data_IF_033691218360
#
_entry.id   IF_033691218360
#
_cell.length_a   1.000
_cell.length_b   1.000
_cell.length_c   1.000
_cell.angle_alpha   90.00
_cell.angle_beta   90.00
_cell.angle_gamma   90.00
#
_symmetry.space_group_name_H-M   'P 1'
#
loop_
_entity.id
_entity.type
_entity.pdbx_description
1 polymer ?
#
# COMPACT_ATOMS: atom_id res chain seq x y z
N UNK A 1 -46.27 43.11 27.64
CA UNK A 1 -46.40 41.62 28.98
C UNK A 1 -47.54 40.92 26.89
N UNK A 2 -46.86 40.26 26.07
CA UNK A 2 -47.43 39.09 25.72
C UNK A 2 -45.81 38.30 25.05
N UNK A 3 -45.49 37.24 25.80
CA UNK A 3 -44.66 36.85 25.23
C UNK A 3 -45.07 35.70 24.50
N UNK A 4 -43.96 34.96 23.48
CA UNK A 4 -44.20 33.34 23.18
C UNK A 4 -44.71 32.99 21.98
N UNK A 5 -44.65 32.00 20.74
CA UNK A 5 -43.29 31.37 21.07
C UNK A 5 -43.31 31.03 19.31
N UNK A 6 -42.15 31.40 18.64
CA UNK A 6 -42.36 31.20 17.03
C UNK A 6 -41.49 29.89 17.09
N UNK A 7 -41.94 28.62 17.14
CA UNK A 7 -41.21 27.27 17.29
C UNK A 7 -40.09 27.14 15.69
N UNK A 8 -39.33 27.29 15.99
CA UNK A 8 -38.26 26.93 15.33
C UNK A 8 -37.73 25.70 14.88
N UNK A 9 -38.55 24.91 13.95
CA UNK A 9 -37.99 23.70 13.59
C UNK A 9 -36.30 23.54 13.60
N UNK A 10 -35.62 23.01 14.64
CA UNK A 10 -34.07 22.36 14.03
C UNK A 10 -34.14 21.42 12.92
N UNK A 11 -33.67 21.61 11.74
CA UNK A 11 -33.12 20.69 11.22
C UNK A 11 -32.98 19.54 11.81
N UNK A 12 -33.37 18.21 11.34
CA UNK A 12 -32.83 17.03 12.28
C UNK A 12 -31.72 16.38 10.78
N UNK A 13 -30.07 16.50 11.25
CA UNK A 13 -29.53 15.64 10.65
C UNK A 13 -29.47 14.25 11.17
N UNK A 14 -30.46 13.39 10.69
CA UNK A 14 -29.53 11.90 11.01
C UNK A 14 -29.50 11.35 9.17
N UNK A 15 -28.14 11.70 8.89
CA UNK A 15 -27.72 11.06 7.81
C UNK A 15 -26.99 10.24 8.39
N UNK A 16 -27.80 8.38 8.25
CA UNK A 16 -27.18 7.93 8.59
C UNK A 16 -25.75 7.23 7.60
N UNK A 17 -24.62 7.11 7.81
CA UNK A 17 -23.69 7.22 7.35
C UNK A 17 -23.44 5.72 6.37
N UNK A 18 -22.90 5.67 5.25
CA UNK A 18 -23.43 5.24 4.28
C UNK A 18 -21.94 3.64 4.39
N UNK A 19 -22.54 2.79 4.29
CA UNK A 19 -21.46 1.96 4.25
C UNK A 19 -19.69 2.04 3.67
N UNK A 20 -19.96 2.83 2.56
CA UNK A 20 -18.42 3.40 2.41
C UNK A 20 -17.95 4.34 3.88
N UNK A 21 -18.82 5.04 3.94
CA UNK A 21 -18.02 5.94 5.19
C UNK A 21 -17.85 5.19 6.01
N UNK A 22 -18.80 4.38 6.46
CA UNK A 22 -18.11 3.69 7.51
C UNK A 22 -16.80 2.35 7.46
N UNK A 23 -16.78 1.55 5.98
CA UNK A 23 -15.72 0.95 6.31
C UNK A 23 -14.41 2.33 6.00
N UNK A 24 -14.79 2.81 5.39
CA UNK A 24 -13.35 3.90 4.98
C UNK A 24 -12.80 4.40 6.67
N UNK A 25 -13.84 5.40 7.38
CA UNK A 25 -12.98 6.07 8.39
C UNK A 25 -12.75 4.80 9.60
N UNK A 26 -13.15 3.49 9.24
CA UNK A 26 -12.49 2.43 9.97
C UNK A 26 -11.04 1.62 9.57
N UNK A 27 -10.48 2.23 8.56
CA UNK A 27 -9.33 2.25 7.92
C UNK A 27 -8.20 3.36 8.37
N UNK A 28 -9.39 4.46 8.74
CA UNK A 28 -7.94 5.73 9.61
C UNK A 28 -7.17 5.95 8.25
N UNK A 29 -6.74 5.66 7.08
CA UNK A 29 -5.80 6.13 5.61
C UNK A 29 -6.85 6.84 5.18
N UNK A 30 -5.67 8.34 4.53
CA UNK A 30 -6.09 9.01 3.72
C UNK A 30 -6.71 8.75 2.57
N UNK A 31 -7.91 8.57 2.09
CA UNK A 31 -8.79 7.80 1.23
C UNK A 31 -8.33 8.40 -0.49
N UNK A 32 -7.60 9.35 -0.55
CA UNK A 32 -7.18 9.20 -1.71
C UNK A 32 -5.40 8.88 -1.52
N UNK A 33 -4.84 8.97 -1.06
CA UNK A 33 -3.31 8.31 -0.75
C UNK A 33 -3.35 6.50 -1.42
N UNK A 34 -4.72 6.09 -0.44
CA UNK A 34 -4.78 4.67 -0.36
C UNK A 34 -5.64 4.38 -1.25
N UNK A 35 -6.95 4.89 -2.10
CA UNK A 35 -6.90 5.02 -3.92
C UNK A 35 -5.77 4.22 -4.28
N UNK A 36 -4.94 5.71 -4.55
CA UNK A 36 -4.03 5.37 -5.40
C UNK A 36 -2.77 4.80 -5.50
N UNK A 37 -2.41 4.20 -4.06
CA UNK A 37 -2.06 3.19 -4.05
C UNK A 37 -2.34 1.88 -4.35
N UNK A 38 -3.41 1.78 -3.97
CA UNK A 38 -4.39 0.58 -4.85
C UNK A 38 -3.84 0.24 -5.59
N UNK A 39 -4.85 1.61 -6.64
CA UNK A 39 -5.04 1.29 -8.18
C UNK A 39 -3.51 1.19 -8.48
N UNK A 40 -2.76 1.86 -8.48
CA UNK A 40 -0.91 1.63 -8.97
C UNK A 40 -0.36 0.41 -8.48
N UNK A 41 -0.65 -0.19 -7.28
CA UNK A 41 0.08 -1.43 -7.25
C UNK A 41 -0.59 -2.66 -8.36
N UNK A 42 -2.20 -2.60 -8.05
CA UNK A 42 -2.90 -3.75 -9.28
C UNK A 42 -2.41 -3.20 -10.39
N UNK A 43 -2.40 -2.24 -10.99
CA UNK A 43 -1.79 -1.44 -12.07
C UNK A 43 -0.26 -2.47 -12.43
N UNK A 44 0.65 -2.17 -11.57
CA UNK A 44 1.77 -2.72 -11.57
C UNK A 44 1.77 -4.43 -11.36
N UNK A 45 0.75 -5.07 -10.63
CA UNK A 45 0.89 -6.74 -10.53
C UNK A 45 0.12 -7.02 -11.96
N UNK A 46 -0.57 -6.21 -12.53
CA UNK A 46 -0.97 -6.47 -14.28
C UNK A 46 0.37 -6.54 -14.93
N UNK A 47 1.31 -5.22 -14.99
CA UNK A 47 2.36 -5.09 -16.13
C UNK A 47 3.45 -6.39 -15.54
N UNK A 48 3.67 -6.38 -14.46
CA UNK A 48 4.61 -7.28 -14.33
C UNK A 48 4.10 -9.01 -14.52
N UNK A 49 3.30 -9.09 -14.91
CA UNK A 49 1.96 -10.26 -14.82
C UNK A 49 2.61 -10.85 -16.63
N UNK A 50 2.27 -9.72 -17.09
CA UNK A 50 2.42 -9.42 -19.15
C UNK A 50 4.03 -9.59 -19.36
N UNK A 51 4.76 -8.46 -18.66
CA UNK A 51 6.26 -9.30 -18.41
C UNK A 51 6.93 -10.28 -18.33
N UNK A 52 5.84 -11.32 -18.11
CA UNK A 52 6.08 -12.46 -17.42
C UNK A 52 7.07 -12.70 -15.88
N UNK A 53 7.22 -11.72 -15.75
CA UNK A 53 8.07 -11.35 -14.12
C UNK A 53 7.02 -11.73 -13.10
N UNK A 54 6.90 -13.58 -13.04
CA UNK A 54 5.80 -14.39 -12.34
C UNK A 54 6.68 -15.32 -12.01
N UNK A 55 6.34 -16.15 -10.58
CA UNK A 55 6.94 -17.51 -10.89
C UNK A 55 6.41 -18.06 -11.79
N UNK A 56 7.55 -19.24 -12.23
CA UNK A 56 7.40 -20.23 -13.62
C UNK A 56 7.55 -21.69 -12.46
N UNK A 57 7.36 -22.17 -13.00
CA UNK A 57 7.29 -23.95 -12.82
C UNK A 57 7.09 -25.28 -13.67
N UNK A 58 7.21 -26.62 -13.26
CA UNK A 58 6.71 -26.97 -14.57
C UNK A 58 5.48 -27.70 -13.77
N UNK A 59 4.67 -27.59 -12.93
CA UNK A 59 3.12 -27.97 -12.91
C UNK A 59 2.32 -26.34 -12.62
N UNK A 60 0.88 -26.58 -12.65
CA UNK A 60 -0.10 -25.57 -12.91
C UNK A 60 0.10 -25.22 -11.60
N UNK A 61 0.34 -23.85 -11.41
CA UNK A 61 0.35 -22.79 -10.30
C UNK A 61 -0.68 -21.35 -10.01
N UNK A 62 -0.97 -20.77 -9.26
CA UNK A 62 -1.19 -19.87 -9.07
C UNK A 62 -0.24 -18.39 -9.70
N UNK A 63 -0.78 -17.49 -10.92
CA UNK A 63 0.14 -16.36 -11.41
C UNK A 63 0.18 -15.27 -10.43
N UNK A 64 1.28 -15.72 -9.89
CA UNK A 64 1.88 -14.66 -8.87
C UNK A 64 3.21 -13.66 -9.30
N UNK A 65 3.08 -12.65 -9.06
CA UNK A 65 4.50 -11.67 -9.40
C UNK A 65 5.62 -12.15 -8.70
N UNK A 66 6.91 -12.60 -9.20
CA UNK A 66 8.26 -12.97 -8.34
C UNK A 66 8.88 -11.61 -8.53
N UNK A 67 9.23 -11.35 -6.80
CA UNK A 67 9.91 -10.10 -6.98
C UNK A 67 11.33 -9.88 -7.01
N UNK A 68 12.00 -11.14 -7.37
CA UNK A 68 13.10 -11.53 -7.58
C UNK A 68 13.25 -10.87 -9.05
N UNK A 69 12.24 -11.62 -9.86
CA UNK A 69 12.90 -11.34 -11.30
C UNK A 69 12.36 -9.41 -11.92
N UNK A 70 11.17 -9.02 -11.33
CA UNK A 70 11.17 -7.64 -11.10
C UNK A 70 12.42 -6.96 -10.20
N UNK A 71 13.03 -7.19 -9.48
CA UNK A 71 14.12 -6.39 -8.65
C UNK A 71 15.26 -6.46 -10.22
N UNK A 72 15.58 -7.64 -10.24
CA UNK A 72 16.21 -8.46 -11.61
C UNK A 72 16.63 -7.03 -12.78
N UNK A 73 15.29 -6.94 -13.25
CA UNK A 73 15.14 -6.19 -14.23
C UNK A 73 15.33 -4.50 -13.99
N UNK A 74 15.11 -4.07 -12.95
CA UNK A 74 14.92 -2.74 -12.58
C UNK A 74 16.08 -2.34 -11.46
N UNK A 75 17.13 -2.96 -10.83
CA UNK A 75 17.76 -3.00 -10.02
C UNK A 75 18.89 -1.61 -10.44
N UNK A 76 19.15 -1.41 -11.41
CA UNK A 76 20.78 -1.08 -11.44
C UNK A 76 19.74 0.44 -11.85
N UNK A 77 18.93 0.78 -12.75
CA UNK A 77 18.35 1.85 -12.68
C UNK A 77 17.46 2.57 -11.54
N UNK A 78 16.68 1.09 -10.59
CA UNK A 78 16.37 1.82 -9.39
C UNK A 78 17.55 2.58 -8.72
N UNK A 79 18.68 1.68 -8.63
CA UNK A 79 19.78 2.27 -7.68
C UNK A 79 20.12 3.86 -7.87
N UNK A 80 20.24 4.07 -9.14
CA UNK A 80 21.05 5.24 -9.94
C UNK A 80 19.65 6.29 -9.70
N UNK A 81 18.63 5.93 -9.61
CA UNK A 81 17.45 6.84 -9.44
C UNK A 81 17.16 7.53 -7.54
N UNK A 82 17.71 6.23 -7.20
CA UNK A 82 17.79 6.58 -5.33
C UNK A 82 18.81 7.46 -5.50
N UNK A 83 20.07 7.64 -6.02
CA UNK A 83 21.22 8.32 -5.93
C UNK A 83 21.02 9.65 -6.16
N UNK A 84 20.30 9.94 -7.13
CA UNK A 84 19.91 11.51 -7.73
C UNK A 84 18.98 11.61 -7.43
N UNK A 85 17.70 11.58 -6.59
CA UNK A 85 16.44 11.38 -5.98
C UNK A 85 16.20 11.49 -4.69
N UNK A 86 16.48 12.81 -4.06
CA UNK A 86 16.83 12.58 -2.42
C UNK A 86 15.31 12.24 -2.07
N UNK A 87 13.99 12.60 -2.54
CA UNK A 87 12.67 11.99 -1.93
C UNK A 87 12.60 10.59 -2.50
N UNK A 88 13.17 10.06 -3.33
CA UNK A 88 13.47 8.58 -3.21
C UNK A 88 13.80 7.56 -2.16
N UNK A 89 15.05 8.20 -1.88
CA UNK A 89 16.12 8.17 -1.15
C UNK A 89 15.16 7.97 0.26
N UNK A 90 15.13 9.19 0.75
CA UNK A 90 14.55 9.43 2.10
C UNK A 90 13.12 8.07 2.06
N UNK A 91 12.25 7.64 0.92
CA UNK A 91 11.58 6.53 1.24
C UNK A 91 11.89 5.29 0.83
N UNK A 92 12.85 5.02 0.68
CA UNK A 92 13.51 3.24 0.77
C UNK A 92 14.25 3.58 2.23
N UNK A 93 14.60 4.56 2.56
CA UNK A 93 14.90 4.65 4.25
C UNK A 93 13.98 4.27 5.49
N UNK A 94 12.92 4.83 4.48
CA UNK A 94 11.97 4.93 5.43
C UNK A 94 11.65 3.48 5.63
N UNK A 95 11.39 3.03 4.52
CA UNK A 95 10.96 0.65 4.20
C UNK A 95 12.05 0.52 4.72
N UNK A 96 12.99 0.61 5.00
CA UNK A 96 14.53 0.09 5.66
C UNK A 96 14.09 -0.24 7.51
N UNK A 97 13.89 1.10 7.96
CA UNK A 97 13.58 1.56 9.22
C UNK A 97 12.14 0.71 9.54
N UNK A 98 11.67 1.20 9.08
CA UNK A 98 9.92 1.06 9.41
C UNK A 98 9.27 0.00 8.72
N UNK A 99 9.44 -1.36 8.32
CA UNK A 99 8.89 -2.06 7.89
C UNK A 99 7.72 -2.98 8.46
N UNK A 100 6.61 -2.53 6.96
CA UNK A 100 5.07 -3.30 7.25
C UNK A 100 5.18 -4.51 8.02
N UNK A 101 4.63 -4.52 9.29
CA UNK A 101 4.46 -5.96 10.51
C UNK A 101 3.62 -6.86 9.22
N UNK A 102 3.83 -7.77 9.84
CA UNK A 102 2.69 -9.18 9.45
C UNK A 102 1.50 -9.34 10.71
N UNK A 103 0.67 -9.72 9.89
CA UNK A 103 -0.55 -10.05 10.88
C UNK A 103 -0.27 -11.79 10.75
N UNK A 104 -0.38 -12.62 12.09
CA UNK A 104 -0.10 -14.11 12.32
C UNK A 104 -1.52 -14.27 12.96
N UNK A 105 -1.59 -15.41 13.38
CA UNK A 105 -2.07 -16.23 14.14
C UNK A 105 -1.39 -16.62 15.15
N UNK A 106 -1.36 -16.35 16.48
CA UNK A 106 -0.39 -16.58 17.55
C UNK A 106 -0.76 -18.42 18.15
N UNK A 107 -1.92 -18.54 17.99
CA UNK A 107 -2.73 -19.62 18.80
C UNK A 107 -3.93 -19.38 19.53
N UNK A 108 -4.05 -18.51 19.80
CA UNK A 108 -5.25 -17.92 20.48
C UNK A 108 -5.48 -16.33 19.96
N UNK A 109 -5.15 -15.36 19.54
CA UNK A 109 -6.05 -14.49 18.62
C UNK A 109 -4.81 -13.78 17.59
N UNK A 110 -5.56 -12.91 16.47
CA UNK A 110 -4.76 -12.33 15.95
C UNK A 110 -3.52 -11.37 16.34
N UNK A 111 -2.42 -11.52 16.10
CA UNK A 111 -1.26 -10.90 16.71
C UNK A 111 -0.42 -10.21 15.33
N UNK A 112 0.60 -9.25 15.76
CA UNK A 112 1.59 -8.76 14.84
C UNK A 112 2.87 -9.05 14.81
N UNK A 113 3.79 -9.41 13.97
CA UNK A 113 5.05 -10.03 14.52
C UNK A 113 6.14 -8.92 13.41
N UNK A 114 7.03 -8.34 13.83
CA UNK A 114 8.22 -8.05 12.11
C UNK A 114 8.38 -9.31 11.42
N UNK A 115 8.25 -8.85 10.10
CA UNK A 115 8.40 -9.68 9.06
C UNK A 115 10.26 -10.64 8.74
N UNK A 116 10.37 -11.23 8.58
CA UNK A 116 11.95 -12.43 8.43
C UNK A 116 11.47 -12.40 6.48
N UNK A 117 12.14 -11.33 6.30
CA UNK A 117 11.81 -11.39 4.24
C UNK A 117 13.13 -12.43 3.51
N UNK A 118 12.88 -13.09 2.95
CA UNK A 118 14.00 -14.18 2.48
C UNK A 118 14.92 -13.71 1.51
N UNK A 119 15.98 -13.67 1.58
CA UNK A 119 16.89 -12.96 0.77
C UNK A 119 17.54 -11.74 1.39
N UNK A 120 18.90 -11.73 0.43
CA UNK A 120 19.98 -10.43 0.62
C UNK A 120 19.56 -9.39 -0.12
N UNK A 121 18.60 -9.49 -1.25
CA UNK A 121 18.32 -8.31 -2.33
C UNK A 121 18.12 -6.78 -1.94
N UNK A 122 18.02 -6.36 -1.38
CA UNK A 122 17.38 -4.70 -1.20
C UNK A 122 16.14 -4.71 -2.14
N UNK A 123 15.93 -4.22 -3.59
CA UNK A 123 15.22 -3.98 -3.98
C UNK A 123 14.14 -5.33 -3.74
N UNK A 124 14.33 -6.48 -3.78
CA UNK A 124 13.51 -7.46 -3.68
C UNK A 124 12.76 -7.49 -2.32
N UNK A 125 13.44 -7.22 -1.09
CA UNK A 125 12.45 -6.50 0.33
C UNK A 125 11.75 -5.66 0.38
N UNK A 126 12.34 -4.56 -0.58
CA UNK A 126 11.50 -3.75 -0.99
C UNK A 126 10.05 -3.85 -1.18
N UNK A 127 10.02 -4.72 -2.79
CA UNK A 127 8.86 -5.30 -3.27
C UNK A 127 8.10 -6.26 -2.05
N UNK A 128 8.64 -7.15 -1.52
CA UNK A 128 7.93 -7.74 -0.59
C UNK A 128 6.98 -6.99 0.77
N UNK A 129 7.92 -6.28 0.81
CA UNK A 129 7.44 -4.80 1.99
C UNK A 129 6.01 -4.23 1.13
N UNK A 130 6.07 -3.49 -0.22
CA UNK A 130 5.39 -3.17 -0.50
C UNK A 130 3.62 -3.68 -0.64
N UNK A 131 4.47 -5.45 -1.09
CA UNK A 131 2.75 -6.38 -1.12
C UNK A 131 2.71 -6.52 0.32
N UNK A 132 3.14 -6.41 1.44
CA UNK A 132 2.65 -6.65 2.70
C UNK A 132 1.86 -5.25 2.98
N UNK A 133 2.23 -4.24 2.59
CA UNK A 133 1.94 -3.07 3.42
C UNK A 133 0.36 -2.83 2.23
N UNK A 134 0.33 -3.49 1.28
CA UNK A 134 -0.98 -3.70 0.28
C UNK A 134 -1.92 -4.33 0.86
N UNK A 135 -1.09 -5.68 1.73
CA UNK A 135 -2.23 -6.07 2.31
C UNK A 135 -2.75 -6.18 3.96
N UNK A 136 -2.07 -4.92 4.18
CA UNK A 136 -2.10 -4.55 5.78
C UNK A 136 -3.38 -3.41 5.40
N UNK A 137 -3.25 -2.58 4.69
CA UNK A 137 -4.07 -1.22 4.56
C UNK A 137 -5.94 -2.05 4.44
N UNK A 138 -5.91 -2.96 3.76
CA UNK A 138 -7.40 -3.66 3.35
C UNK A 138 -7.76 -3.95 4.46
N UNK A 139 -7.07 -4.43 4.93
CA UNK A 139 -7.89 -5.57 6.57
C UNK A 139 -7.73 -5.57 8.03
N UNK A 140 -7.70 -3.46 8.27
CA UNK A 140 -8.94 -3.04 8.90
C UNK A 140 -8.53 -4.16 10.44
N UNK A 141 -7.44 -4.50 10.59
CA UNK A 141 -7.18 -5.24 11.71
C UNK A 141 -7.05 -4.47 13.50
N UNK A 142 -7.07 -3.21 13.26
CA UNK A 142 -6.44 -2.09 14.20
C UNK A 142 -7.59 -1.99 14.92
N UNK A 143 -8.72 -2.49 16.10
CA UNK A 143 -9.13 -1.79 16.58
C UNK A 143 -9.50 -0.56 17.37
N UNK A 144 -10.39 0.47 16.62
CA UNK A 144 -10.68 1.75 16.82
C UNK A 144 -9.78 2.40 18.09
N UNK A 145 -8.69 2.87 17.94
CA UNK A 145 -7.89 4.28 18.31
C UNK A 145 -7.74 5.54 17.35
N UNK A 146 -8.26 6.34 18.24
CA UNK A 146 -8.64 8.05 17.55
C UNK A 146 -7.10 8.46 17.72
N UNK A 147 -6.28 8.82 16.47
CA UNK A 147 -5.67 10.03 16.12
C UNK A 147 -3.89 9.04 16.53
N UNK A 148 -4.35 7.96 16.61
CA UNK A 148 -2.52 7.40 17.37
C UNK A 148 -1.44 7.53 15.92
N UNK A 149 -0.18 7.29 16.74
CA UNK A 149 0.70 7.01 15.32
C UNK A 149 0.48 5.80 14.86
N UNK A 150 0.15 4.61 15.18
CA UNK A 150 -0.11 3.78 14.12
C UNK A 150 -1.19 4.24 13.05
N UNK A 151 -1.58 5.38 12.89
CA UNK A 151 -2.21 5.78 11.42
C UNK A 151 -1.64 6.70 11.11
N UNK A 152 -0.55 7.40 11.56
CA UNK A 152 0.19 8.24 10.71
C UNK A 152 1.49 7.11 10.19
N UNK A 153 1.88 6.39 10.53
CA UNK A 153 2.86 5.15 10.38
C UNK A 153 2.07 4.51 8.58
N UNK A 154 0.96 4.07 8.95
CA UNK A 154 0.06 3.26 7.49
C UNK A 154 0.16 4.88 6.61
N UNK A 155 -0.26 5.77 6.54
CA UNK A 155 -0.12 7.29 5.76
C UNK A 155 0.95 7.11 5.18
N UNK A 156 2.04 7.28 6.04
CA UNK A 156 3.70 7.15 5.98
C UNK A 156 4.18 5.94 4.75
N UNK A 157 3.53 4.77 5.35
CA UNK A 157 3.79 3.53 4.51
C UNK A 157 3.58 3.75 2.87
N UNK A 158 2.00 4.16 2.86
CA UNK A 158 1.30 4.78 1.51
C UNK A 158 2.66 5.81 0.65
N UNK A 159 2.27 6.78 1.61
CA UNK A 159 2.92 7.31 0.44
C UNK A 159 4.61 7.53 0.10
N UNK A 160 5.40 6.97 1.34
CA UNK A 160 7.01 6.35 0.61
C UNK A 160 6.58 5.44 -0.06
N UNK A 161 5.55 4.20 0.29
CA UNK A 161 5.51 3.22 -0.73
C UNK A 161 4.79 3.46 -2.65
N UNK A 162 3.75 4.82 -2.57
CA UNK A 162 3.79 5.28 -3.82
C UNK A 162 4.96 5.82 -4.49
N UNK A 163 5.94 6.51 -3.96
CA UNK A 163 7.21 6.88 -4.70
C UNK A 163 8.45 5.84 -4.69
N UNK A 164 8.22 4.93 -4.27
CA UNK A 164 8.89 3.65 -4.17
C UNK A 164 8.58 2.35 -5.54
N UNK A 165 7.47 2.63 -5.73
CA UNK A 165 6.80 1.78 -6.67
C UNK A 165 6.78 2.45 -8.47
N UNK A 166 6.71 4.13 -8.00
CA UNK A 166 6.49 4.76 -9.24
C UNK A 166 8.23 4.65 -9.78
N UNK A 167 9.19 5.09 -8.73
CA UNK A 167 10.52 4.31 -9.51
C UNK A 167 10.91 3.62 -10.05
N UNK A 168 10.34 2.37 -9.13
CA UNK A 168 10.45 0.83 -9.57
C UNK A 168 10.00 0.69 -11.36
N UNK A 169 8.63 1.09 -11.22
CA UNK A 169 8.06 0.61 -12.32
C UNK A 169 8.38 2.11 -13.85
N UNK A 170 9.51 2.56 -13.34
CA UNK A 170 9.72 3.64 -14.21
C UNK A 170 11.40 2.62 -14.47
N UNK A 171 12.23 2.12 -13.78
CA UNK A 171 13.36 1.66 -13.95
C UNK A 171 13.53 0.78 -14.71
N UNK A 172 12.20 0.09 -15.44
CA UNK A 172 12.51 -0.67 -16.76
C UNK A 172 11.12 -0.21 -17.73
N UNK A 173 11.48 0.07 -19.36
CA UNK A 173 10.89 0.71 -19.98
C UNK A 173 9.70 -0.56 -20.86
N UNK A 174 9.97 -1.77 -20.47
CA UNK A 174 8.87 -2.56 -20.85
C UNK A 174 7.45 -2.50 -19.99
N UNK A 175 7.76 -2.47 -18.50
CA UNK A 175 7.23 -2.80 -17.29
C UNK A 175 6.82 -1.95 -17.52
N UNK A 176 7.50 -0.71 -17.68
CA UNK A 176 6.19 1.11 -17.89
C UNK A 176 5.76 0.96 -18.86
N UNK A 177 5.58 0.57 -20.30
CA UNK A 177 5.00 0.10 -21.19
C UNK A 177 3.69 -0.07 -20.84
N UNK A 178 3.66 -1.61 -20.27
CA UNK A 178 2.54 -2.52 -20.16
C UNK A 178 1.70 -1.86 -19.05
N UNK A 179 2.64 -1.03 -17.93
CA UNK A 179 2.11 -0.82 -16.60
C UNK A 179 1.00 0.82 -17.62
N UNK A 180 1.11 1.46 -18.19
CA UNK A 180 0.49 2.69 -18.81
C UNK A 180 0.16 2.61 -20.13
N UNK A 181 -0.55 0.90 -20.81
CA UNK A 181 -0.90 0.63 -21.47
C UNK A 181 -2.19 0.67 -21.27
N UNK A 182 -3.39 1.23 -22.42
CA UNK A 182 -4.63 0.78 -22.08
C UNK A 182 -4.81 -0.56 -23.18
N UNK A 183 -5.12 -1.13 -22.52
CA UNK A 183 -6.25 -2.30 -23.71
C UNK A 183 -8.06 -2.19 -23.74
#
# INVERSE_FOLDING_TARGET
>A
MTDGTGSVSKPEPSTEMSFAELAIGNLHIRENDAFAFFAIYARYEYAAKVCQLVHKGPDRRDLTVNPQLVADKAREEFWRRVEKTPQLAEAVDYYIRNPPKKQVWDGTSGAWTEPDYQGADKLKILLLQLGQARNNLFHGGKGWKPDTPECDRDNDLIRHGLIILEAVIRSDEILFHEFSSFQ
#
